data_IF_446872448256
#
_entry.id   IF_446872448256
#
_cell.length_a   1.000
_cell.length_b   1.000
_cell.length_c   1.000
_cell.angle_alpha   90.00
_cell.angle_beta   90.00
_cell.angle_gamma   90.00
#
_symmetry.space_group_name_H-M   'P 1'
#
loop_
_entity.id
_entity.type
_entity.pdbx_description
1 polymer ?
#
# COMPACT_ATOMS: atom_id res chain seq x y z
N UNK A 1 -10.90 -1.15 -8.71
CA UNK A 1 -11.15 -1.45 -7.36
C UNK A 1 -10.35 -0.36 -6.52
N UNK A 2 -10.76 0.45 -6.11
CA UNK A 2 -9.94 0.67 -5.10
C UNK A 2 -9.51 0.13 -3.69
N UNK A 3 -8.35 0.50 -3.28
CA UNK A 3 -7.87 0.12 -1.63
C UNK A 3 -6.81 0.66 -1.25
N UNK A 4 -6.32 0.68 0.01
CA UNK A 4 -5.47 1.22 0.42
C UNK A 4 -4.46 0.29 1.00
N UNK A 5 -3.40 1.33 1.50
CA UNK A 5 -2.18 0.33 2.77
C UNK A 5 -2.99 0.16 3.72
N UNK A 6 -2.31 -1.42 4.30
CA UNK A 6 -2.76 -1.47 5.87
C UNK A 6 -1.96 -0.60 6.74
N UNK A 7 -2.38 -0.34 8.39
CA UNK A 7 -2.12 0.19 9.08
C UNK A 7 -0.46 -0.27 9.28
N UNK A 8 -0.37 -1.62 8.98
CA UNK A 8 1.11 -2.20 9.41
C UNK A 8 1.81 -1.55 8.53
N UNK A 9 1.66 -1.63 7.12
CA UNK A 9 2.86 -1.61 6.17
C UNK A 9 3.11 0.18 6.20
N UNK A 10 1.97 1.50 6.67
CA UNK A 10 1.72 2.84 6.75
C UNK A 10 2.86 3.10 8.14
N UNK A 11 2.92 2.07 9.07
CA UNK A 11 3.66 2.35 10.02
C UNK A 11 5.06 1.99 9.43
N UNK A 12 5.31 0.88 8.66
CA UNK A 12 6.97 0.39 8.56
C UNK A 12 7.44 1.69 7.30
N UNK A 13 6.75 1.96 6.54
CA UNK A 13 6.66 3.23 5.50
C UNK A 13 7.56 4.50 6.23
N UNK A 14 6.36 4.86 7.31
CA UNK A 14 6.77 5.94 7.94
C UNK A 14 8.22 5.99 8.72
N UNK A 15 8.75 4.77 9.58
CA UNK A 15 9.59 4.57 9.92
C UNK A 15 10.85 4.50 8.75
N UNK A 16 10.64 3.62 7.90
CA UNK A 16 11.86 3.94 6.81
C UNK A 16 11.96 5.56 6.74
N UNK A 17 11.07 5.91 6.00
CA UNK A 17 11.25 7.48 5.76
C UNK A 17 12.09 8.07 6.80
N UNK A 18 11.49 8.14 8.15
CA UNK A 18 12.16 8.75 8.71
C UNK A 18 13.21 8.46 9.75
N UNK A 19 13.82 7.02 9.04
CA UNK A 19 15.17 6.25 9.28
C UNK A 19 15.01 5.42 10.74
N UNK A 20 13.65 5.28 11.38
CA UNK A 20 13.81 4.70 12.61
C UNK A 20 14.12 3.36 12.62
N UNK A 21 13.48 2.32 11.31
CA UNK A 21 13.37 1.22 11.34
C UNK A 21 13.34 1.44 9.27
N UNK A 22 14.42 0.28 8.88
CA UNK A 22 14.52 0.31 7.64
C UNK A 22 13.42 -0.45 6.98
N UNK A 23 12.59 -0.27 5.86
CA UNK A 23 11.59 -1.55 5.14
C UNK A 23 12.14 -2.08 3.94
N UNK A 24 12.60 -3.25 4.00
CA UNK A 24 12.92 -3.98 2.92
C UNK A 24 11.98 -4.32 1.68
N UNK A 25 12.27 -4.12 0.71
CA UNK A 25 10.76 -4.71 -0.51
C UNK A 25 10.80 -6.15 -0.71
N UNK A 26 9.45 -6.31 -0.03
CA UNK A 26 8.86 -7.89 -0.73
C UNK A 26 9.92 -8.58 -1.39
N UNK A 27 9.94 -9.67 -1.38
CA UNK A 27 10.57 -10.11 -2.05
C UNK A 27 9.74 -11.22 -3.32
N UNK A 28 8.49 -11.69 -2.62
CA UNK A 28 7.19 -11.34 -3.72
C UNK A 28 6.09 -10.52 -3.12
N UNK A 29 5.10 -10.09 -4.02
CA UNK A 29 3.98 -9.96 -3.74
C UNK A 29 3.00 -10.58 -4.07
N UNK A 30 1.73 -11.53 -3.07
CA UNK A 30 0.61 -11.98 -3.08
C UNK A 30 -0.54 -11.32 -3.03
N UNK A 31 -1.31 -11.69 -4.19
CA UNK A 31 -3.05 -11.30 -3.92
C UNK A 31 -3.59 -12.30 -3.29
N UNK A 32 -4.33 -12.09 -2.34
CA UNK A 32 -5.39 -12.82 -1.76
C UNK A 32 -6.76 -12.86 -1.90
N UNK A 33 -7.91 -13.20 -1.76
CA UNK A 33 -9.27 -13.40 -1.30
C UNK A 33 -9.79 -13.21 -0.20
N UNK A 34 -10.78 -12.60 -0.16
CA UNK A 34 -11.65 -12.67 1.29
C UNK A 34 -13.04 -13.04 1.20
N UNK A 35 -13.62 -13.20 2.19
CA UNK A 35 -15.07 -13.72 2.27
C UNK A 35 -15.75 -12.36 2.99
N UNK A 36 -15.23 -11.54 3.76
CA UNK A 36 -14.61 -10.69 4.91
C UNK A 36 -14.04 -9.29 4.71
N UNK A 37 -14.50 -8.51 5.54
CA UNK A 37 -13.79 -7.11 5.00
C UNK A 37 -12.24 -7.44 5.82
N UNK A 38 -11.03 -7.64 5.63
CA UNK A 38 -10.20 -7.51 6.37
C UNK A 38 -9.84 -6.32 7.29
N UNK A 39 -10.27 -5.40 7.30
CA UNK A 39 -10.04 -4.16 8.61
C UNK A 39 -8.63 -3.94 7.95
N UNK A 40 -8.67 -2.97 8.25
CA UNK A 40 -6.99 -1.96 8.01
C UNK A 40 -5.67 -2.51 8.53
N UNK A 41 -6.41 -3.42 9.83
CA UNK A 41 -5.51 -4.46 10.67
C UNK A 41 -5.11 -5.89 9.84
N UNK A 42 -5.65 -6.17 9.06
CA UNK A 42 -6.08 -7.53 8.51
C UNK A 42 -6.41 -8.64 9.58
N UNK A 43 -7.48 -8.20 10.53
CA UNK A 43 -7.80 -8.79 11.82
C UNK A 43 -8.99 -9.55 11.16
N UNK A 44 -9.73 -9.00 10.28
CA UNK A 44 -10.55 -9.98 9.60
C UNK A 44 -10.86 -10.43 8.24
N UNK A 45 -9.82 -10.60 7.70
CA UNK A 45 -9.17 -11.70 6.70
C UNK A 45 -9.99 -13.11 7.12
N UNK A 46 -10.90 -13.68 6.32
CA UNK A 46 -11.05 -14.84 6.15
C UNK A 46 -10.99 -15.22 4.56
N UNK A 47 -9.75 -15.66 4.29
CA UNK A 47 -9.34 -16.38 2.99
C UNK A 47 -10.23 -17.84 2.53
N UNK A 48 -10.71 -18.15 1.43
CA UNK A 48 -11.07 -19.26 1.13
C UNK A 48 -10.23 -20.39 1.58
N UNK A 49 -11.11 -21.99 1.71
CA UNK A 49 -10.37 -23.29 2.08
C UNK A 49 -9.91 -23.62 1.03
N UNK A 50 -9.38 -25.05 1.20
CA UNK A 50 -10.16 -26.23 0.53
C UNK A 50 -9.22 -26.19 -1.36
N UNK A 51 -7.81 -26.07 -1.42
CA UNK A 51 -7.45 -25.71 -2.60
C UNK A 51 -7.24 -24.70 -3.54
N UNK A 52 -7.42 -23.15 -2.24
CA UNK A 52 -7.46 -21.83 -2.71
C UNK A 52 -5.94 -21.67 -2.32
N UNK A 53 -4.87 -20.52 -3.18
CA UNK A 53 -3.87 -20.21 -3.20
C UNK A 53 -3.90 -18.40 -3.28
N UNK A 54 -3.39 -17.84 -2.45
CA UNK A 54 -3.10 -16.71 -3.07
C UNK A 54 -1.84 -16.70 -4.13
N UNK A 55 -2.01 -15.92 -5.04
CA UNK A 55 -1.45 -15.67 -6.47
C UNK A 55 -0.37 -14.52 -6.06
N UNK A 56 1.22 -14.76 -6.34
CA UNK A 56 2.11 -13.77 -6.88
C UNK A 56 1.36 -13.28 -8.07
N UNK A 57 1.76 -11.90 -7.67
CA UNK A 57 1.95 -10.87 -8.19
C UNK A 57 2.61 -9.62 -8.24
N UNK A 58 4.30 -9.91 -8.61
CA UNK A 58 5.62 -8.78 -8.90
C UNK A 58 5.45 -7.95 -9.84
N UNK A 59 4.21 -7.58 -10.61
CA UNK A 59 4.41 -6.59 -11.78
C UNK A 59 3.12 -5.46 -11.47
N UNK A 60 3.74 -4.10 -11.41
CA UNK A 60 2.82 -3.29 -10.93
C UNK A 60 3.23 -1.76 -11.68
N UNK A 61 2.49 -1.42 -12.12
CA UNK A 61 1.89 -0.15 -13.08
C UNK A 61 3.15 0.80 -11.89
N UNK A 62 3.74 2.33 -12.84
CA UNK A 62 4.56 2.75 -12.38
C UNK A 62 3.72 4.30 -11.25
N UNK A 63 3.40 4.41 -10.03
CA UNK A 63 2.82 4.86 -9.21
C UNK A 63 2.88 6.26 -9.98
N UNK A 64 1.91 6.98 -10.12
CA UNK A 64 1.24 8.01 -10.54
C UNK A 64 -0.24 8.80 -9.73
N UNK A 65 -0.03 10.04 -9.69
CA UNK A 65 -1.48 10.42 -8.99
C UNK A 65 -2.01 9.98 -7.36
N UNK A 66 -0.69 9.29 -6.74
CA UNK A 66 -0.63 8.83 -5.50
C UNK A 66 -1.16 6.84 -5.62
N UNK A 67 -1.43 6.30 -7.04
CA UNK A 67 -2.23 5.68 -7.31
C UNK A 67 -0.72 4.33 -7.98
N UNK A 68 -1.00 3.05 -7.81
CA UNK A 68 -0.11 1.78 -8.47
C UNK A 68 -1.20 0.55 -8.92
N UNK A 69 -1.00 0.52 -10.04
CA UNK A 69 -2.47 -1.17 -10.46
C UNK A 69 -1.30 -2.43 -10.59
N UNK A 70 -2.57 -3.51 -10.72
CA UNK A 70 -1.75 -4.45 -11.61
C UNK A 70 -1.71 -4.79 -12.87
N UNK A 71 -0.21 -4.91 -13.50
CA UNK A 71 -0.20 -4.80 -14.83
C UNK A 71 -0.61 -6.23 -15.38
N UNK A 72 -1.08 -7.18 -14.85
CA UNK A 72 -1.24 -8.57 -14.89
C UNK A 72 -2.44 -8.76 -15.01
N UNK A 73 -3.17 -9.46 -15.58
CA UNK A 73 -4.67 -10.59 -15.26
C UNK A 73 -4.15 -11.59 -14.13
N UNK A 74 -4.68 -11.37 -12.96
CA UNK A 74 -4.89 -12.86 -11.89
C UNK A 74 -5.33 -13.61 -11.69
N UNK A 75 -4.64 -14.71 -11.92
CA UNK A 75 -5.76 -15.60 -12.33
C UNK A 75 -5.73 -16.83 -11.15
N UNK A 76 -7.13 -17.21 -10.90
CA UNK A 76 -6.92 -18.36 -9.22
C UNK A 76 -7.03 -19.62 -9.63
N UNK A 77 -6.75 -20.91 -8.93
CA UNK A 77 -7.02 -21.47 -9.36
C UNK A 77 -8.49 -22.07 -9.63
N UNK A 78 -9.27 -23.00 -10.27
CA UNK A 78 -10.56 -23.38 -10.34
C UNK A 78 -10.88 -24.19 -8.62
N UNK A 79 -12.04 -23.39 -8.72
CA UNK A 79 -12.70 -23.86 -7.08
C UNK A 79 -12.67 -25.11 -6.71
N UNK A 80 -12.47 -25.82 -5.94
CA UNK A 80 -12.16 -27.41 -5.46
C UNK A 80 -13.35 -27.58 -4.54
N UNK A 81 -13.94 -26.76 -4.22
CA UNK A 81 -15.05 -26.25 -3.07
C UNK A 81 -15.79 -25.23 -2.92
N UNK A 82 -16.80 -25.05 -2.34
CA UNK A 82 -17.75 -24.31 -2.68
C UNK A 82 -16.63 -22.75 -1.26
N UNK A 83 -16.16 -21.53 -2.55
CA UNK A 83 -15.32 -20.50 -1.63
C UNK A 83 -15.96 -19.42 -1.42
N UNK A 84 -17.54 -19.63 -1.18
CA UNK A 84 -18.83 -18.65 -0.59
C UNK A 84 -18.84 -17.46 -2.00
N UNK A 85 -19.01 -16.42 -1.09
CA UNK A 85 -18.82 -15.19 -1.36
C UNK A 85 -17.78 -14.24 -1.50
N UNK A 86 -16.70 -13.93 -2.55
CA UNK A 86 -15.36 -13.25 -2.53
C UNK A 86 -16.18 -11.71 -2.13
N UNK A 87 -15.56 -10.74 -1.23
CA UNK A 87 -16.15 -9.47 -1.05
C UNK A 87 -15.29 -9.00 -0.81
N UNK A 88 -13.75 -9.32 -0.71
CA UNK A 88 -12.18 -8.09 -0.64
C UNK A 88 -11.16 -8.75 -1.33
N UNK A 89 -10.05 -8.53 -1.39
CA UNK A 89 -8.81 -8.63 -2.08
C UNK A 89 -7.94 -7.99 -0.63
N UNK A 90 -7.14 -8.77 -0.81
CA UNK A 90 -5.95 -8.52 -0.08
C UNK A 90 -4.79 -8.66 -0.32
N UNK A 91 -3.68 -7.80 0.05
CA UNK A 91 -2.24 -8.31 -0.70
C UNK A 91 -0.94 -8.51 0.71
N UNK A 92 -0.12 -9.44 0.17
CA UNK A 92 0.49 -10.19 1.47
C UNK A 92 2.28 -9.88 0.74
N UNK A 93 2.80 -10.17 1.57
CA UNK A 93 4.47 -10.58 1.22
C UNK A 93 4.46 -11.79 1.14
N UNK A 94 3.96 -12.98 1.21
CA UNK A 94 3.96 -14.39 1.85
C UNK A 94 2.96 -15.01 1.02
N UNK A 95 3.22 -16.17 0.53
CA UNK A 95 1.98 -17.14 0.15
C UNK A 95 1.21 -17.58 1.44
N UNK A 96 1.71 -17.53 2.42
CA UNK A 96 0.80 -17.97 3.12
C UNK A 96 1.42 -16.81 4.45
N UNK A 97 0.32 -16.70 5.65
CA UNK A 97 1.23 -15.86 6.30
C UNK A 97 1.70 -14.56 5.56
N UNK A 98 2.75 -13.73 6.22
CA UNK A 98 3.72 -12.61 5.87
C UNK A 98 2.50 -11.38 6.44
N UNK A 99 3.39 -10.66 5.99
CA UNK A 99 2.93 -8.98 6.08
C UNK A 99 1.99 -8.81 5.58
N UNK A 100 0.39 -8.25 6.02
CA UNK A 100 -0.64 -7.74 5.09
C UNK A 100 -0.08 -6.51 4.88
N UNK A 101 -0.28 -5.94 3.29
CA UNK A 101 -0.16 -4.83 2.97
C UNK A 101 -0.97 -3.85 2.59
N UNK A 102 -1.56 -4.15 1.83
CA UNK A 102 -2.73 -3.63 1.41
C UNK A 102 -4.05 -4.35 1.15
N UNK A 103 -5.13 -3.71 0.87
CA UNK A 103 -6.52 -4.76 1.16
C UNK A 103 -7.64 -3.32 0.34
N UNK A 104 -8.74 -4.29 -0.18
CA UNK A 104 -10.39 -3.20 -1.07
C UNK A 104 -11.32 -3.81 -1.17
N UNK A 105 -12.06 -3.82 -1.56
CA UNK A 105 -13.55 -4.27 -1.88
C UNK A 105 -13.47 -4.77 -3.12
N UNK A 106 -14.54 -5.60 -3.70
CA UNK A 106 -14.91 -5.63 -4.73
C UNK A 106 -15.99 -5.00 -5.05
N UNK A 107 -16.62 -3.55 -6.00
CA UNK A 107 -17.31 -3.69 -6.32
C UNK A 107 -18.52 -4.27 -5.96
N UNK A 108 -18.19 -5.55 -6.90
CA UNK A 108 -19.29 -6.69 -6.84
C UNK A 108 -18.79 -7.42 -6.34
N UNK A 109 -19.46 -8.41 -5.22
CA UNK A 109 -18.99 -9.70 -4.46
C UNK A 109 -18.95 -10.41 -5.57
N UNK A 110 -18.54 -11.32 -5.50
CA UNK A 110 -18.10 -13.26 -6.70
C UNK A 110 -18.80 -13.84 -5.43
N UNK A 111 -19.36 -14.63 -5.93
CA UNK A 111 -19.68 -16.03 -5.65
C UNK A 111 -18.92 -17.04 -6.29
N UNK A 112 -18.20 -18.28 -5.68
CA UNK A 112 -17.45 -19.32 -6.24
C UNK A 112 -17.61 -20.60 -5.32
N UNK A 113 -18.73 -21.36 -6.49
CA UNK A 113 -19.38 -22.58 -5.77
C UNK A 113 -18.30 -23.45 -6.56
N UNK A 114 -17.91 -24.10 -6.24
CA UNK A 114 -17.01 -25.30 -6.96
C UNK A 114 -17.43 -25.91 -8.25
N UNK A 115 -16.09 -25.68 -8.89
CA UNK A 115 -16.11 -25.30 -10.25
C UNK A 115 -15.91 -24.39 -10.85
N UNK A 116 -15.82 -23.15 -9.96
CA UNK A 116 -15.68 -21.85 -10.47
C UNK A 116 -14.22 -21.35 -10.65
N UNK A 117 -14.24 -20.66 -12.07
CA UNK A 117 -13.00 -19.61 -12.44
C UNK A 117 -13.03 -18.18 -12.06
N UNK A 118 -11.98 -17.74 -10.91
CA UNK A 118 -11.98 -16.49 -10.99
C UNK A 118 -10.31 -15.97 -11.29
N UNK A 119 -10.75 -14.58 -11.63
CA UNK A 119 -9.67 -13.68 -12.02
C UNK A 119 -9.98 -12.46 -11.29
N UNK A 120 -9.31 -11.64 -11.54
CA UNK A 120 -8.99 -9.90 -11.36
C UNK A 120 -8.08 -9.40 -12.65
N UNK A 121 -8.76 -9.27 -13.61
CA UNK A 121 -8.06 -8.20 -14.43
C UNK A 121 -6.98 -7.39 -14.37
N UNK A 122 -6.06 -7.02 -15.31
CA UNK A 122 -5.28 -6.30 -15.52
C UNK A 122 -5.44 -4.93 -15.13
N UNK A 123 -5.12 -4.07 -14.56
CA UNK A 123 -5.66 -2.58 -14.03
C UNK A 123 -6.55 -2.67 -13.23
N UNK A 124 -7.40 -3.87 -12.69
CA UNK A 124 -8.55 -3.78 -12.14
C UNK A 124 -8.30 -3.27 -10.41
N UNK A 125 -7.03 -3.29 -9.96
CA UNK A 125 -7.18 -2.99 -8.26
C UNK A 125 -6.00 -1.96 -8.78
N UNK A 126 -6.33 -1.36 -7.77
CA UNK A 126 -5.95 0.32 -7.59
C UNK A 126 -5.39 0.49 -6.16
N UNK A 127 -4.32 0.41 -5.87
CA UNK A 127 -3.56 0.63 -4.50
C UNK A 127 -3.58 2.57 -4.53
N UNK A 128 -4.13 3.15 -3.73
CA UNK A 128 -3.97 4.62 -3.28
C UNK A 128 -3.23 4.61 -2.09
N UNK A 129 -2.26 6.10 -1.80
CA UNK A 129 -1.93 6.53 -0.50
C UNK A 129 -3.39 7.76 -0.88
N UNK A 130 -4.00 7.47 0.50
CA UNK A 130 -5.48 8.77 1.22
C UNK A 130 -4.23 10.52 1.28
N UNK A 131 -4.77 11.51 0.55
CA UNK A 131 -4.51 12.66 0.23
C UNK A 131 -4.29 12.99 1.85
N UNK A 132 -3.42 14.54 2.32
CA UNK A 132 -3.59 15.06 2.88
C UNK A 132 -2.54 14.56 4.34
N UNK A 133 -1.84 13.56 3.90
CA UNK A 133 -1.00 13.04 5.11
C UNK A 133 0.36 12.57 5.02
N UNK A 134 0.66 12.91 3.57
CA UNK A 134 2.11 12.55 2.91
C UNK A 134 1.74 13.69 1.33
N UNK A 135 2.95 14.07 0.77
CA UNK A 135 3.07 14.49 -0.75
C UNK A 135 3.33 14.00 -1.56
N UNK A 136 2.05 14.14 -2.43
CA UNK A 136 2.02 13.16 -4.05
C UNK A 136 3.45 12.86 -4.19
N UNK A 137 4.99 13.42 -4.13
CA UNK A 137 5.59 12.97 -4.78
C UNK A 137 6.28 11.47 -3.64
N UNK A 138 6.20 11.89 -2.49
CA UNK A 138 6.78 10.73 -1.49
C UNK A 138 5.55 9.70 -2.01
N UNK A 139 4.29 9.87 -1.54
CA UNK A 139 3.38 8.88 -2.27
C UNK A 139 3.94 7.92 -3.19
N UNK A 140 4.05 8.32 -4.43
CA UNK A 140 4.29 7.57 -5.59
C UNK A 140 5.64 6.86 -5.61
N UNK A 141 7.01 7.13 -4.85
CA UNK A 141 8.07 6.70 -4.31
C UNK A 141 7.86 5.77 -3.23
N UNK A 142 7.18 5.76 -2.45
CA UNK A 142 6.71 4.75 -1.58
C UNK A 142 5.98 3.40 -2.22
N UNK A 143 5.00 3.84 -3.15
CA UNK A 143 4.07 2.71 -4.04
C UNK A 143 5.27 2.14 -4.88
N UNK A 144 6.21 2.60 -5.45
CA UNK A 144 7.15 2.21 -5.86
C UNK A 144 7.87 1.71 -5.80
N UNK A 145 8.45 2.05 -4.21
CA UNK A 145 8.96 1.02 -3.70
C UNK A 145 8.45 -0.16 -3.12
N UNK A 146 7.66 -0.45 -2.45
CA UNK A 146 6.85 -1.12 -2.05
C UNK A 146 6.78 -2.50 -3.48
N UNK A 147 5.69 -2.02 -4.25
CA UNK A 147 5.46 -2.37 -5.67
C UNK A 147 6.59 -2.55 -6.36
N UNK A 148 7.92 -3.27 -5.86
CA UNK A 148 8.81 -3.51 -6.65
C UNK A 148 9.39 -2.51 -8.28
N UNK A 149 8.65 -1.44 -8.60
CA UNK A 149 8.85 -0.02 -9.80
C UNK A 149 10.36 0.03 -9.51
N UNK A 150 10.44 0.60 -8.58
CA UNK A 150 11.83 1.43 -7.85
C UNK A 150 11.94 1.37 -6.26
N UNK A 151 13.18 1.57 -6.23
CA UNK A 151 13.39 1.24 -4.83
C UNK A 151 13.61 3.58 -4.47
N UNK A 152 13.27 3.19 -3.07
CA UNK A 152 13.41 4.49 -2.49
C UNK A 152 14.31 4.53 -1.45
N UNK A 153 14.97 4.99 -1.30
CA UNK A 153 16.47 5.51 -0.53
C UNK A 153 16.33 6.57 0.29
N UNK A 154 15.55 6.67 1.65
CA UNK A 154 15.67 7.69 2.39
C UNK A 154 16.61 8.49 2.20
N UNK A 155 16.52 10.03 2.27
CA UNK A 155 17.50 10.84 2.52
C UNK A 155 18.86 10.89 3.69
N UNK A 156 19.82 11.29 2.79
CA UNK A 156 20.90 11.51 4.05
C UNK A 156 20.59 12.52 5.43
N UNK A 157 20.08 13.62 4.73
CA UNK A 157 19.83 14.61 5.65
C UNK A 157 17.87 14.74 5.43
N UNK A 158 17.23 14.88 6.78
CA UNK A 158 16.12 15.24 6.54
C UNK A 158 16.05 16.87 7.30
N UNK A 159 15.11 17.22 6.77
CA UNK A 159 14.93 18.84 7.07
C UNK A 159 13.65 19.37 7.66
N UNK A 160 13.50 19.83 8.32
CA UNK A 160 12.25 20.87 9.09
C UNK A 160 12.32 22.34 8.48
N UNK A 161 11.44 22.80 7.73
CA UNK A 161 10.99 24.12 6.63
C UNK A 161 9.57 24.28 7.57
N UNK A 162 9.56 25.91 7.61
CA UNK A 162 8.58 26.28 8.00
C UNK A 162 7.72 27.44 7.04
N UNK A 163 6.37 27.40 7.01
CA UNK A 163 5.61 27.99 6.20
C UNK A 163 4.55 29.01 6.58
N UNK A 164 4.83 30.02 6.06
CA UNK A 164 3.38 31.09 6.20
C UNK A 164 2.24 30.36 5.30
N UNK A 165 2.25 29.62 4.26
CA UNK A 165 1.09 29.73 3.69
C UNK A 165 1.13 27.93 3.58
N UNK A 166 -0.12 26.95 3.37
CA UNK A 166 0.19 25.83 2.90
C UNK A 166 0.77 25.57 1.97
N UNK A 167 2.08 24.47 2.26
CA UNK A 167 2.69 23.55 0.79
C UNK A 167 1.72 22.95 -0.02
N UNK A 168 1.03 22.87 0.54
CA UNK A 168 -0.13 21.57 -0.63
C UNK A 168 0.39 20.01 -0.86
N UNK A 169 -0.05 19.35 -1.38
CA UNK A 169 0.59 17.91 -0.96
C UNK A 169 1.52 17.64 -2.72
N UNK A 170 0.92 18.11 -3.38
CA UNK A 170 1.73 18.71 -4.86
C UNK A 170 2.68 19.53 -4.55
N UNK A 171 3.64 20.03 -3.33
CA UNK A 171 4.38 20.81 -3.31
C UNK A 171 4.83 21.90 -3.92
N UNK A 172 3.95 22.30 -5.63
CA UNK A 172 4.18 23.48 -5.74
C UNK A 172 3.17 24.75 -5.41
N UNK A 173 2.86 24.45 -4.31
CA UNK A 173 2.47 25.85 -3.05
C UNK A 173 2.74 25.98 -2.02
N UNK A 174 2.80 27.36 -1.38
CA UNK A 174 2.99 27.71 -0.06
C UNK A 174 4.20 28.29 -0.01
N UNK A 175 4.61 29.10 0.45
CA UNK A 175 5.52 29.94 0.94
C UNK A 175 6.38 29.72 2.41
N UNK A 176 7.32 29.44 1.95
CA UNK A 176 8.55 28.80 2.62
C UNK A 176 8.85 30.45 3.80
N UNK A 177 9.34 30.44 5.20
CA UNK A 177 9.98 31.31 5.71
C UNK A 177 11.39 32.15 4.79
N UNK A 178 11.60 32.81 4.92
CA UNK A 178 13.07 33.81 4.09
C UNK A 178 13.02 34.89 5.04
N UNK A 179 14.20 35.02 4.81
CA UNK A 179 15.06 36.58 5.33
C UNK A 179 15.64 35.95 6.57
N UNK A 180 15.85 37.34 7.73
CA UNK A 180 16.49 37.58 8.87
C UNK A 180 17.84 35.97 8.85
N UNK A 181 17.50 35.44 10.19
CA UNK A 181 18.43 34.22 10.39
C UNK A 181 17.62 32.67 10.29
N UNK A 182 16.58 32.60 9.68
CA UNK A 182 16.07 31.32 9.11
C UNK A 182 16.69 30.66 8.03
N UNK A 183 16.78 29.58 8.50
CA UNK A 183 17.44 28.40 7.52
C UNK A 183 16.34 27.00 8.23
N UNK A 184 16.56 26.22 7.51
CA UNK A 184 15.91 24.92 7.73
C UNK A 184 17.02 24.09 8.66
N UNK A 185 16.14 23.54 9.64
CA UNK A 185 17.13 22.61 10.73
C UNK A 185 17.13 21.35 10.28
N UNK A 186 18.39 20.71 10.65
CA UNK A 186 18.62 19.11 10.19
C UNK A 186 17.88 18.40 11.40
N UNK A 187 16.75 17.36 11.45
CA UNK A 187 16.31 16.52 12.14
C UNK A 187 16.20 15.39 11.53
N UNK A 188 16.92 14.81 12.39
CA UNK A 188 17.64 13.39 11.67
C UNK A 188 17.23 12.15 12.45
N UNK A 189 16.68 12.91 13.98
CA UNK A 189 15.95 11.96 15.02
C UNK A 189 14.52 12.01 14.97
N UNK A 190 14.31 10.55 14.98
CA UNK A 190 12.50 10.89 15.27
C UNK A 190 11.82 9.38 15.95
N UNK A 191 11.28 9.60 16.63
CA UNK A 191 10.41 8.49 17.40
C UNK A 191 9.96 7.23 16.81
N UNK A 192 10.16 6.22 17.13
CA UNK A 192 9.50 5.04 16.10
C UNK A 192 7.96 5.16 15.75
N UNK A 193 7.45 4.99 15.19
CA UNK A 193 5.94 5.11 14.73
C UNK A 193 5.06 3.87 15.53
N UNK A 194 3.79 4.21 16.06
CA UNK A 194 2.93 3.86 17.32
C UNK A 194 2.04 3.50 16.67
N UNK A 195 1.47 5.03 15.99
CA UNK A 195 0.37 4.30 14.83
C UNK A 195 0.14 4.72 13.68
N UNK A 196 -0.80 4.70 13.34
CA UNK A 196 -0.85 5.48 12.19
C UNK A 196 -2.06 6.63 11.91
N UNK A 197 -2.57 7.33 11.33
CA UNK A 197 -3.30 8.76 11.32
C UNK A 197 -4.84 7.70 10.95
N UNK A 198 -5.54 8.38 12.05
CA UNK A 198 -6.78 7.78 11.89
C UNK A 198 -7.68 8.83 10.93
#
# INVERSE_FOLDING_TARGET
>A
MAGSLSDALEIKLLDHVLKTTPFSVPTNIYVALSTTDPLDTGAGIAEPSDGYARIVMDSWDAAASRATENTNQITYGQATADWGNITHWAIYDAVTGGNFLAHGDFTVAKTAPIGTNLYIAAGDIDVTFSAGGICDNLANKLLDHVFKTTEYTPETNLYVGLFTTSPTDSGTAGTEVSGGAYAREVCNGWDAAAAGAT
#
